data_IF_649672434473
#
_entry.id   IF_649672434473
#
_cell.length_a   1.000
_cell.length_b   1.000
_cell.length_c   1.000
_cell.angle_alpha   90.00
_cell.angle_beta   90.00
_cell.angle_gamma   90.00
#
_symmetry.space_group_name_H-M   'P 1'
#
loop_
_entity.id
_entity.type
_entity.pdbx_description
1 polymer ?
#
# COMPACT_ATOMS: atom_id res chain seq x y z
N UNK A 1 49.10 4.77 14.97
CA UNK A 1 48.59 5.92 14.57
C UNK A 1 47.22 5.57 13.24
N UNK A 2 47.75 4.45 12.17
CA UNK A 2 46.84 3.92 11.29
C UNK A 2 46.06 3.12 11.25
N UNK A 3 45.64 2.67 12.75
CA UNK A 3 44.79 1.83 13.38
C UNK A 3 43.38 2.80 13.63
N UNK A 4 43.41 3.96 13.88
CA UNK A 4 42.56 4.93 14.56
C UNK A 4 42.02 5.62 12.90
N UNK A 5 42.87 5.64 12.46
CA UNK A 5 42.48 6.24 11.20
C UNK A 5 41.43 5.68 10.60
N UNK A 6 41.60 4.69 10.15
CA UNK A 6 40.96 3.45 9.60
C UNK A 6 39.82 3.44 9.89
N UNK A 7 39.89 2.97 11.18
CA UNK A 7 38.34 3.25 12.09
C UNK A 7 37.57 3.85 11.88
N UNK A 8 38.12 5.49 11.87
CA UNK A 8 37.12 6.67 11.41
C UNK A 8 36.74 6.69 9.94
N UNK A 9 37.59 6.18 9.35
CA UNK A 9 37.17 6.35 7.50
C UNK A 9 36.12 5.18 7.18
N UNK A 10 36.45 3.71 7.93
CA UNK A 10 35.31 2.65 7.97
C UNK A 10 34.06 3.33 8.47
N UNK A 11 34.25 4.00 9.95
CA UNK A 11 33.19 4.86 10.45
C UNK A 11 32.03 5.98 9.36
N UNK A 12 33.01 6.48 8.68
CA UNK A 12 32.26 7.66 7.85
C UNK A 12 32.06 7.43 6.70
N UNK A 13 32.59 5.89 5.73
CA UNK A 13 32.26 5.31 4.88
C UNK A 13 30.69 4.56 5.04
N UNK A 14 30.43 4.14 6.00
CA UNK A 14 29.44 3.18 6.64
C UNK A 14 28.31 4.76 6.86
N UNK A 15 28.22 5.76 7.44
CA UNK A 15 27.45 6.83 7.83
C UNK A 15 27.09 7.05 6.20
N UNK A 16 27.65 7.73 5.52
CA UNK A 16 27.46 8.07 4.18
C UNK A 16 26.92 6.80 3.32
N UNK A 17 26.94 5.24 3.58
CA UNK A 17 26.49 4.65 3.02
C UNK A 17 25.17 4.60 3.51
N UNK A 18 24.75 4.24 4.43
CA UNK A 18 23.89 4.60 5.32
C UNK A 18 22.71 6.08 4.92
N UNK A 19 23.28 6.70 4.77
CA UNK A 19 22.70 8.43 4.30
C UNK A 19 22.36 8.54 2.97
N UNK A 20 23.02 7.61 2.01
CA UNK A 20 22.86 7.47 0.63
C UNK A 20 21.55 6.49 0.38
N UNK A 21 21.84 5.44 1.38
CA UNK A 21 19.93 4.38 1.00
C UNK A 21 19.36 4.83 1.41
N UNK A 22 19.43 5.19 2.79
CA UNK A 22 17.83 6.28 3.44
C UNK A 22 17.69 7.64 2.19
N UNK A 23 18.57 8.11 1.85
CA UNK A 23 18.21 9.03 0.74
C UNK A 23 17.70 8.76 -0.34
N UNK A 24 18.22 7.97 -1.09
CA UNK A 24 17.68 7.05 -2.31
C UNK A 24 16.23 6.11 -1.73
N UNK A 25 16.40 5.88 -1.17
CA UNK A 25 14.58 5.22 -0.54
C UNK A 25 13.83 6.11 -0.31
N UNK A 26 13.91 7.21 -0.01
CA UNK A 26 13.42 8.29 0.45
C UNK A 26 12.55 9.40 -0.95
N UNK A 27 13.79 9.23 -2.15
CA UNK A 27 14.01 9.58 -3.19
C UNK A 27 12.47 8.94 -4.15
N UNK A 28 12.59 7.78 -3.68
CA UNK A 28 11.62 6.26 -4.39
C UNK A 28 10.26 6.33 -3.50
N UNK A 29 10.06 7.07 -2.79
CA UNK A 29 9.13 6.80 -1.92
C UNK A 29 8.56 7.64 -2.82
N UNK A 30 9.17 9.46 -2.63
CA UNK A 30 8.66 10.52 -3.08
C UNK A 30 8.04 10.48 -4.80
N UNK A 31 8.79 9.79 -5.60
CA UNK A 31 8.30 9.74 -6.77
C UNK A 31 7.38 8.22 -7.09
N UNK A 32 6.98 8.02 -5.80
CA UNK A 32 5.37 7.55 -6.31
C UNK A 32 4.28 8.32 -5.73
N UNK A 33 4.36 9.39 -5.21
CA UNK A 33 3.62 10.38 -4.48
C UNK A 33 2.52 10.24 -6.16
N UNK A 34 1.22 9.65 -5.82
CA UNK A 34 0.54 9.60 -7.01
C UNK A 34 -0.50 11.16 -6.65
N UNK A 35 -0.68 11.54 -8.23
CA UNK A 35 -1.67 13.27 -7.99
C UNK A 35 -3.04 12.81 -8.52
N UNK A 36 -3.77 12.73 -7.41
CA UNK A 36 -5.63 12.37 -7.80
C UNK A 36 -6.05 13.33 -8.51
N UNK A 37 -7.10 12.96 -10.32
CA UNK A 37 -7.59 13.86 -10.54
C UNK A 37 -9.17 14.13 -10.13
N UNK A 38 -10.11 14.80 -10.57
CA UNK A 38 -11.51 15.30 -10.27
C UNK A 38 -11.99 13.51 -10.27
N UNK A 39 -11.60 12.91 -11.42
CA UNK A 39 -12.46 11.87 -12.17
C UNK A 39 -12.37 10.48 -12.06
N UNK A 40 -11.34 9.51 -12.58
CA UNK A 40 -11.13 7.74 -11.93
C UNK A 40 -9.71 8.10 -11.38
N UNK A 41 -9.51 7.17 -10.66
CA UNK A 41 -8.05 7.51 -10.48
C UNK A 41 -7.66 6.00 -9.81
N UNK A 42 -6.97 5.37 -10.27
CA UNK A 42 -6.08 3.64 -10.30
C UNK A 42 -4.96 3.71 -9.57
N UNK A 43 -4.75 3.33 -8.43
CA UNK A 43 -3.75 3.08 -7.40
C UNK A 43 -3.37 1.73 -7.53
N UNK A 44 -2.21 1.58 -7.90
CA UNK A 44 -1.53 0.33 -8.29
C UNK A 44 -0.64 -0.83 -7.51
N UNK A 45 -1.21 -2.03 -7.14
CA UNK A 45 -0.03 -2.25 -5.96
C UNK A 45 0.96 -2.27 -6.17
N UNK A 46 1.39 -2.80 -7.45
CA UNK A 46 2.92 -2.22 -7.90
C UNK A 46 3.84 -0.90 -7.73
N UNK A 47 3.07 0.25 -7.06
CA UNK A 47 3.19 1.63 -7.09
C UNK A 47 2.86 1.57 -5.66
N UNK A 48 2.63 0.54 -4.95
CA UNK A 48 2.06 1.21 -3.57
C UNK A 48 3.67 0.61 -2.73
N UNK A 49 3.50 1.19 -1.48
CA UNK A 49 4.82 1.50 -0.43
C UNK A 49 4.01 -0.07 0.44
N UNK A 50 4.94 -1.16 0.18
CA UNK A 50 4.53 -2.29 0.68
C UNK A 50 5.19 -2.59 2.17
N UNK A 51 4.59 -3.12 3.45
CA UNK A 51 5.10 -3.06 4.59
C UNK A 51 4.33 -4.52 5.36
N UNK A 52 4.95 -5.60 4.89
CA UNK A 52 5.40 -6.98 5.43
C UNK A 52 6.51 -7.71 4.90
N UNK A 53 6.84 -8.83 4.94
CA UNK A 53 7.57 -9.36 4.66
C UNK A 53 7.35 -11.03 4.14
N UNK A 54 8.57 -11.88 3.52
CA UNK A 54 8.25 -13.33 3.06
C UNK A 54 7.83 -12.83 1.67
N UNK A 55 6.52 -14.06 1.44
CA UNK A 55 5.58 -14.33 -0.11
C UNK A 55 5.18 -12.74 -0.28
N UNK A 56 4.93 -11.99 1.01
CA UNK A 56 3.92 -10.68 0.98
C UNK A 56 4.73 -9.84 0.14
N UNK A 57 4.38 -9.92 -1.45
CA UNK A 57 5.23 -9.19 -2.31
C UNK A 57 3.81 -8.93 -3.98
N UNK A 58 4.58 -8.08 -4.61
CA UNK A 58 3.91 -7.80 -6.18
C UNK A 58 4.31 -9.11 -6.86
N UNK A 59 3.41 -9.97 -7.20
CA UNK A 59 3.72 -10.47 -8.39
C UNK A 59 3.76 -9.85 -9.91
N UNK A 60 4.55 -10.01 -11.07
CA UNK A 60 4.92 -8.93 -11.99
C UNK A 60 4.22 -9.19 -12.86
N UNK A 61 3.68 -10.59 -12.93
CA UNK A 61 2.61 -10.77 -14.10
C UNK A 61 0.93 -10.34 -13.92
N UNK A 62 0.34 -10.07 -12.73
CA UNK A 62 -0.70 -9.11 -12.55
C UNK A 62 -0.86 -8.37 -11.77
N UNK A 63 0.48 -8.12 -11.26
CA UNK A 63 0.51 -6.89 -10.93
C UNK A 63 -0.07 -6.73 -8.88
N UNK A 64 -0.71 -7.67 -8.87
CA UNK A 64 -1.45 -7.73 -7.56
C UNK A 64 -0.12 -8.62 -6.37
N UNK A 65 -0.46 -7.54 -5.26
CA UNK A 65 0.28 -7.92 -4.23
C UNK A 65 -0.10 -9.34 -3.80
N UNK A 66 0.47 -10.36 -3.35
CA UNK A 66 -0.12 -12.01 -2.99
C UNK A 66 0.86 -12.27 -1.36
N UNK A 67 0.45 -13.53 -1.06
CA UNK A 67 0.95 -13.82 0.16
C UNK A 67 0.57 -13.44 1.41
N UNK A 68 -0.53 -12.14 1.25
CA UNK A 68 -1.21 -11.97 2.81
C UNK A 68 -1.59 -12.68 3.26
N UNK A 69 -0.48 -13.52 4.36
CA UNK A 69 -0.83 -14.16 5.50
C UNK A 69 -1.08 -14.02 6.95
N UNK A 70 -0.79 -12.24 6.92
CA UNK A 70 -0.78 -11.71 8.25
C UNK A 70 -1.48 -10.29 8.11
N UNK A 71 -2.40 -10.59 9.03
CA UNK A 71 -3.18 -9.16 9.02
C UNK A 71 -2.54 -7.94 8.99
N UNK A 72 -1.39 -7.98 9.92
CA UNK A 72 -0.77 -7.04 10.22
C UNK A 72 -0.19 -6.11 8.98
N UNK A 73 0.00 -7.01 8.03
CA UNK A 73 0.58 -6.15 6.97
C UNK A 73 -0.03 -5.43 6.02
N UNK A 74 0.48 -4.52 5.66
CA UNK A 74 -0.41 -3.48 4.60
C UNK A 74 0.51 -2.58 3.80
N UNK A 75 -0.57 -2.18 2.77
CA UNK A 75 -0.08 -1.64 1.76
C UNK A 75 -0.15 0.11 1.92
N UNK A 76 0.44 0.89 1.05
CA UNK A 76 0.14 2.76 1.62
C UNK A 76 0.38 3.25 -0.04
N UNK A 77 -0.42 3.71 0.05
CA UNK A 77 -0.77 5.09 -1.34
C UNK A 77 -0.41 6.23 -0.98
N UNK A 78 0.79 7.50 -1.14
CA UNK A 78 0.72 8.27 -0.85
C UNK A 78 0.27 8.87 -2.05
N UNK A 79 -0.54 10.18 -1.86
CA UNK A 79 -1.20 10.69 -2.60
C UNK A 79 -1.15 12.13 -2.27
N UNK A 80 -1.06 13.27 -3.70
CA UNK A 80 -1.21 14.78 -3.61
C UNK A 80 -2.85 14.96 -4.00
N UNK A 81 -3.70 15.51 -3.25
CA UNK A 81 -4.59 15.93 -3.44
C UNK A 81 -5.46 17.32 -3.96
N UNK A 82 -5.44 17.83 -4.79
CA UNK A 82 -5.14 19.24 -5.17
C UNK A 82 -6.40 19.88 -4.51
N UNK A 83 -7.68 19.29 -4.77
CA UNK A 83 -9.55 19.84 -4.16
C UNK A 83 -9.90 19.14 -3.23
N UNK A 84 -10.90 19.20 -2.31
CA UNK A 84 -11.35 18.96 -1.52
C UNK A 84 -12.76 18.31 -2.15
N UNK A 85 -13.35 16.96 -1.48
CA UNK A 85 -14.14 15.99 -2.38
C UNK A 85 -14.59 15.04 -1.98
N UNK A 86 -15.81 14.25 -2.22
CA UNK A 86 -16.40 12.99 -1.69
C UNK A 86 -15.74 12.20 -2.80
N UNK A 87 -14.76 10.82 -2.42
CA UNK A 87 -14.01 10.01 -3.22
C UNK A 87 -15.32 8.29 -3.05
N UNK A 88 -15.90 7.79 -3.80
CA UNK A 88 -16.21 6.34 -4.02
C UNK A 88 -14.75 5.47 -3.93
N UNK A 89 -14.79 4.48 -3.13
CA UNK A 89 -13.56 3.34 -3.26
C UNK A 89 -14.14 2.17 -3.16
N UNK A 90 -13.16 1.44 -4.46
CA UNK A 90 -13.33 0.66 -4.71
C UNK A 90 -12.26 -0.52 -4.52
N UNK A 91 -11.90 -1.72 -4.41
CA UNK A 91 -10.87 -2.41 -4.15
C UNK A 91 -10.90 -3.42 -4.99
N UNK A 92 -9.71 -3.58 -6.15
CA UNK A 92 -9.88 -4.74 -7.27
C UNK A 92 -8.91 -6.14 -6.82
N UNK A 93 -9.69 -7.11 -6.49
CA UNK A 93 -9.28 -8.20 -5.48
C UNK A 93 -9.92 -9.75 -6.08
N UNK A 94 -9.13 -10.83 -5.93
CA UNK A 94 -9.34 -12.26 -6.00
C UNK A 94 -8.92 -12.56 -4.99
N UNK A 95 -9.75 -13.91 -4.57
CA UNK A 95 -9.37 -14.39 -3.37
C UNK A 95 -8.80 -15.71 -3.75
N UNK A 96 -7.65 -16.12 -3.38
CA UNK A 96 -7.19 -17.52 -3.30
C UNK A 96 -7.82 -18.76 -2.50
N UNK A 97 -7.30 -19.89 -2.99
CA UNK A 97 -7.65 -20.76 -2.74
C UNK A 97 -7.62 -21.34 -0.67
N UNK A 98 -8.59 -21.31 -0.48
CA UNK A 98 -8.96 -21.45 1.35
C UNK A 98 -8.34 -20.05 1.56
N UNK A 99 -8.51 -19.00 1.29
CA UNK A 99 -8.31 -18.12 1.55
C UNK A 99 -9.20 -16.57 2.06
N UNK A 100 -9.20 -15.29 2.41
CA UNK A 100 -10.13 -14.67 2.84
C UNK A 100 -9.80 -14.04 3.84
N UNK A 101 -11.38 -12.98 4.49
CA UNK A 101 -11.14 -12.16 5.57
C UNK A 101 -11.75 -10.89 5.35
N UNK A 102 -11.72 -10.28 6.61
CA UNK A 102 -12.19 -8.84 6.41
C UNK A 102 -10.58 -7.81 6.39
N UNK A 103 -10.97 -6.65 5.90
CA UNK A 103 -9.72 -5.54 5.26
C UNK A 103 -10.49 -3.80 5.58
N UNK A 104 -9.61 -3.08 6.36
CA UNK A 104 -9.85 -1.69 6.61
C UNK A 104 -9.11 -0.99 5.40
N UNK A 105 -9.75 -0.05 4.56
CA UNK A 105 -9.19 0.97 3.83
C UNK A 105 -9.33 2.61 4.84
N UNK A 106 -8.61 3.16 4.80
CA UNK A 106 -8.36 4.27 5.79
C UNK A 106 -7.89 5.17 4.67
N UNK A 107 -8.16 6.49 4.79
CA UNK A 107 -8.52 7.68 3.78
C UNK A 107 -9.06 8.99 4.75
N UNK A 108 -8.00 9.89 4.75
CA UNK A 108 -8.33 11.22 5.61
C UNK A 108 -8.89 11.09 7.09
N UNK A 109 -8.69 10.43 7.57
CA UNK A 109 -8.92 9.86 8.90
C UNK A 109 -10.73 9.17 8.66
N UNK A 110 -11.12 9.22 7.76
CA UNK A 110 -12.07 8.12 7.51
C UNK A 110 -11.76 6.92 7.31
N UNK A 111 -12.45 5.60 7.80
CA UNK A 111 -12.46 4.54 7.88
C UNK A 111 -13.57 3.69 7.59
N UNK A 112 -13.20 2.40 6.67
CA UNK A 112 -14.55 1.50 5.97
C UNK A 112 -13.84 0.14 6.17
N UNK A 113 -14.63 -0.92 6.11
CA UNK A 113 -14.55 -2.31 6.52
C UNK A 113 -15.16 -3.00 5.12
N UNK A 114 -14.18 -4.04 4.21
CA UNK A 114 -14.70 -4.71 3.83
C UNK A 114 -14.51 -5.81 3.92
N UNK A 115 -15.12 -6.94 2.96
CA UNK A 115 -14.79 -7.87 3.20
C UNK A 115 -14.36 -9.01 1.52
N UNK A 116 -13.53 -9.56 1.62
CA UNK A 116 -12.87 -10.54 0.44
C UNK A 116 -14.10 -10.80 0.03
N UNK A 117 -14.12 -10.72 -1.75
CA UNK A 117 -15.19 -11.68 -1.94
C UNK A 117 -15.25 -13.27 -2.44
N UNK A 118 -15.97 -13.92 -2.28
CA UNK A 118 -15.50 -15.17 -3.35
C UNK A 118 -14.90 -15.96 -4.40
N UNK A 119 -14.04 -16.64 -4.81
CA UNK A 119 -14.02 -17.07 -6.10
C UNK A 119 -12.21 -15.95 -6.40
N UNK A 120 -11.71 -17.47 -7.43
CA UNK A 120 -10.15 -16.50 -7.62
C UNK A 120 -10.36 -15.45 -8.83
N UNK A 121 -11.12 -15.09 -9.03
CA UNK A 121 -11.21 -13.94 -10.60
C UNK A 121 -11.44 -12.31 -9.79
N UNK A 122 -10.77 -11.91 -10.42
CA UNK A 122 -10.58 -10.57 -9.95
C UNK A 122 -11.91 -9.46 -10.07
N UNK A 123 -12.30 -8.83 -9.16
CA UNK A 123 -13.52 -7.97 -8.91
C UNK A 123 -13.50 -6.57 -8.07
N UNK A 124 -14.37 -6.04 -8.13
CA UNK A 124 -14.13 -4.98 -7.52
C UNK A 124 -14.96 -4.83 -6.24
N UNK A 125 -14.60 -4.73 -5.25
CA UNK A 125 -15.16 -5.04 -4.44
C UNK A 125 -15.34 -3.40 -3.97
N UNK A 126 -16.85 -3.17 -3.66
CA UNK A 126 -17.16 -1.49 -2.99
C UNK A 126 -16.75 -1.52 -1.49
N UNK A 127 -16.26 -0.63 -1.20
CA UNK A 127 -16.01 -0.10 0.35
C UNK A 127 -16.69 0.76 0.67
N UNK A 128 -16.95 2.07 0.02
CA UNK A 128 -17.67 2.79 0.81
C UNK A 128 -17.02 4.62 0.27
N UNK A 129 -17.34 5.43 1.12
CA UNK A 129 -17.30 6.97 -0.17
C UNK A 129 -16.48 7.61 1.16
N UNK A 130 -15.73 8.53 0.96
CA UNK A 130 -14.70 8.82 1.83
C UNK A 130 -14.53 10.35 1.57
N UNK A 131 -14.50 11.14 2.98
CA UNK A 131 -14.85 12.83 2.44
C UNK A 131 -13.13 12.69 2.67
N UNK A 132 -12.81 14.49 1.82
CA UNK A 132 -11.29 15.20 1.79
C UNK A 132 -11.93 16.47 2.27
N UNK A 133 -11.57 17.07 3.60
CA UNK A 133 -11.96 18.34 3.64
C UNK A 133 -10.99 19.11 2.86
N UNK A 134 -9.37 19.11 2.67
CA UNK A 134 -8.96 19.81 2.55
C UNK A 134 -7.82 19.18 1.71
N UNK A 135 -7.57 20.53 0.28
CA UNK A 135 -6.38 19.98 -0.40
C UNK A 135 -5.18 19.38 0.28
N UNK A 136 -4.36 18.38 -0.36
CA UNK A 136 -2.94 18.36 0.41
C UNK A 136 -2.55 16.69 0.12
N UNK A 137 -1.61 16.96 1.13
CA UNK A 137 -1.33 14.86 1.08
C UNK A 137 -1.60 14.05 1.86
N UNK A 138 -2.25 13.18 1.56
CA UNK A 138 -3.08 11.85 2.25
C UNK A 138 -2.04 10.10 1.81
N UNK A 139 -2.73 9.75 2.50
CA UNK A 139 -2.67 8.39 2.40
C UNK A 139 -3.69 7.35 2.21
N UNK A 140 -3.69 6.32 1.32
CA UNK A 140 -4.76 5.44 1.00
C UNK A 140 -4.21 4.50 1.83
N UNK A 141 -4.57 3.64 2.71
CA UNK A 141 -3.76 2.91 3.43
C UNK A 141 -4.81 2.01 3.25
N UNK A 142 -4.56 0.12 3.03
CA UNK A 142 -5.02 -1.30 3.26
C UNK A 142 -4.49 -2.30 4.06
N UNK A 143 -5.11 -2.36 5.69
CA UNK A 143 -4.76 -3.30 6.12
C UNK A 143 -5.58 -4.70 6.58
N UNK A 144 -5.24 -5.87 6.25
CA UNK A 144 -5.78 -6.90 7.35
C UNK A 144 -6.21 -6.71 8.76
N UNK A 145 -7.77 -7.00 9.25
CA UNK A 145 -8.23 -7.31 10.30
C UNK A 145 -8.44 -8.87 10.75
N UNK A 146 -8.92 -9.38 9.66
CA UNK A 146 -8.49 -10.75 9.95
C UNK A 146 -8.52 -12.16 8.82
N UNK A 147 -7.83 -13.04 8.85
CA UNK A 147 -8.33 -14.01 8.05
C UNK A 147 -9.42 -15.20 8.13
N UNK A 148 -10.32 -15.49 7.27
CA UNK A 148 -10.98 -16.94 7.23
C UNK A 148 -10.25 -17.85 7.90
N UNK A 149 -9.17 -18.33 7.64
CA UNK A 149 -8.38 -19.60 7.91
C UNK A 149 -6.92 -18.99 8.43
N UNK A 150 -6.37 -19.72 9.62
CA UNK A 150 -5.31 -19.12 10.10
C UNK A 150 -4.26 -18.85 8.95
N UNK A 151 -4.22 -20.37 8.24
CA UNK A 151 -2.63 -20.50 7.27
C UNK A 151 -3.57 -20.13 5.82
N UNK A 152 -4.55 -19.29 5.65
CA UNK A 152 -4.51 -18.80 4.46
C UNK A 152 -3.89 -17.51 4.18
N UNK A 153 -4.25 -16.76 2.70
CA UNK A 153 -4.03 -15.45 2.75
C UNK A 153 -5.60 -14.55 2.71
N UNK A 154 -5.52 -13.82 3.17
CA UNK A 154 -6.50 -12.58 2.94
C UNK A 154 -7.11 -12.50 1.58
N UNK A 155 -6.05 -12.16 0.36
CA UNK A 155 -6.56 -12.04 -0.99
C UNK A 155 -5.14 -11.26 -1.94
N UNK A 156 -5.48 -11.19 -2.95
CA UNK A 156 -4.49 -11.09 -4.17
C UNK A 156 -5.39 -9.19 -4.30
N UNK A 157 -3.98 -8.25 -4.30
CA UNK A 157 -4.57 -7.13 -4.15
C UNK A 157 -4.15 -6.37 -5.45
N UNK A 158 -4.99 -6.00 -6.21
CA UNK A 158 -4.58 -5.54 -7.61
C UNK A 158 -4.24 -3.93 -7.74
N UNK A 159 -5.21 -3.33 -6.89
CA UNK A 159 -5.65 -1.81 -7.20
C UNK A 159 -6.44 -1.40 -6.07
N UNK A 160 -6.19 -0.25 -5.86
CA UNK A 160 -7.40 0.73 -5.25
C UNK A 160 -7.73 1.77 -6.30
N UNK A 161 -9.26 2.21 -6.44
CA UNK A 161 -9.90 2.80 -7.15
C UNK A 161 -10.25 4.40 -6.71
N UNK A 162 -10.19 5.26 -6.38
CA UNK A 162 -10.65 6.38 -5.98
C UNK A 162 -11.96 7.41 -7.27
N UNK A 163 -12.90 7.16 -6.93
CA UNK A 163 -14.15 7.84 -8.03
C UNK A 163 -14.27 9.10 -7.19
N UNK A 164 -14.02 10.40 -7.57
CA UNK A 164 -14.21 11.24 -7.40
C UNK A 164 -15.83 11.72 -7.64
N UNK A 165 -16.71 12.11 -7.04
CA UNK A 165 -18.12 12.51 -6.96
C UNK A 165 -18.42 13.94 -7.65
#
# INVERSE_FOLDING_TARGET
>A
QQFAESLADQSDSLVASYGDLASKRISENLSKVFTVKKDLNVLKSNEALIFGEGAFEVDATDGAVKGWSNPQYYLVWPINVPESGTYAISVNVATPSGGGGEFEVVLAGGREVARTPKGDQFTDVQVGTFEIKDPGTYRVIISGINLDQKSGQLMYLRSVTLKGN
#
